data_IF_121718865938
#
_entry.id   IF_121718865938
#
_cell.length_a   1.000
_cell.length_b   1.000
_cell.length_c   1.000
_cell.angle_alpha   90.00
_cell.angle_beta   90.00
_cell.angle_gamma   90.00
#
_symmetry.space_group_name_H-M   'P 1'
#
loop_
_entity.id
_entity.type
_entity.pdbx_description
1 polymer ?
#
# COMPACT_ATOMS: atom_id res chain seq x y z
N UNK A 1 -14.63 2.13 15.17
CA UNK A 1 -15.73 3.29 14.77
C UNK A 1 -16.92 3.48 16.39
N UNK A 2 -18.19 2.25 15.91
CA UNK A 2 -19.18 2.62 16.74
C UNK A 2 -18.40 2.18 18.78
N UNK A 3 -17.55 1.22 18.97
CA UNK A 3 -16.78 1.26 20.32
C UNK A 3 -16.17 2.19 20.46
N UNK A 4 -15.35 3.31 19.60
CA UNK A 4 -14.78 4.58 19.86
C UNK A 4 -15.71 5.88 20.02
N UNK A 5 -17.03 5.60 20.17
CA UNK A 5 -17.60 6.82 20.31
C UNK A 5 -18.08 7.58 18.98
N UNK A 6 -18.22 7.27 17.91
CA UNK A 6 -18.50 7.58 16.71
C UNK A 6 -20.16 7.46 16.38
N UNK A 7 -20.85 8.86 16.25
CA UNK A 7 -22.29 7.73 15.84
C UNK A 7 -22.65 7.62 13.98
N UNK A 8 -23.54 7.57 13.83
CA UNK A 8 -23.83 7.49 12.02
C UNK A 8 -22.83 7.12 11.20
N UNK A 9 -22.17 5.99 11.82
CA UNK A 9 -21.43 5.01 11.17
C UNK A 9 -21.65 4.26 9.80
N UNK A 10 -20.71 4.73 8.42
CA UNK A 10 -21.28 4.12 7.32
C UNK A 10 -19.86 3.46 6.88
N UNK A 11 -20.16 2.62 6.28
CA UNK A 11 -19.18 2.04 5.46
C UNK A 11 -19.44 2.57 3.78
N UNK A 12 -18.78 2.68 3.27
CA UNK A 12 -18.51 2.40 1.31
C UNK A 12 -17.03 1.59 1.43
N UNK A 13 -17.40 0.95 0.24
CA UNK A 13 -16.13 0.18 -0.65
C UNK A 13 -16.10 0.75 -2.24
N UNK A 14 -14.58 0.57 -2.65
CA UNK A 14 -14.82 1.37 -3.74
C UNK A 14 -13.17 0.37 -4.11
N UNK A 15 -13.53 -0.62 -5.34
CA UNK A 15 -12.81 -1.38 -6.04
C UNK A 15 -12.17 -0.85 -7.13
N UNK A 16 -10.72 -0.57 -6.80
CA UNK A 16 -10.17 -0.67 -8.45
C UNK A 16 -9.13 -1.40 -8.60
N UNK A 17 -8.43 -1.20 -10.11
CA UNK A 17 -7.23 -1.57 -10.29
C UNK A 17 -6.32 -0.43 -10.86
N UNK A 18 -5.22 -0.97 -10.22
CA UNK A 18 -3.78 -0.21 -10.43
C UNK A 18 -2.95 -0.57 -11.27
N UNK A 19 -2.08 -0.47 -12.17
CA UNK A 19 -0.93 -0.75 -12.66
C UNK A 19 0.67 0.07 -12.22
N UNK A 20 1.12 -0.92 -11.76
CA UNK A 20 2.21 -0.16 -11.22
C UNK A 20 3.48 -0.57 -12.00
N UNK A 21 4.82 -0.11 -12.32
CA UNK A 21 5.84 -0.17 -13.45
C UNK A 21 6.93 -1.48 -12.05
N UNK A 22 7.65 -2.11 -12.62
CA UNK A 22 8.83 -2.34 -11.68
C UNK A 22 9.44 -1.79 -10.41
N UNK A 23 9.41 -0.38 -10.72
CA UNK A 23 10.02 0.48 -9.81
C UNK A 23 9.21 1.09 -8.63
N UNK A 24 7.60 0.88 -9.15
CA UNK A 24 6.62 0.82 -8.19
C UNK A 24 6.49 -0.38 -7.26
N UNK A 25 6.80 -1.28 -7.54
CA UNK A 25 6.43 -2.55 -6.63
C UNK A 25 7.94 -2.77 -6.21
N UNK A 26 9.13 -2.65 -6.58
CA UNK A 26 10.53 -2.54 -5.69
C UNK A 26 10.22 -1.24 -4.37
N UNK A 27 9.92 -0.53 -4.77
CA UNK A 27 9.65 0.82 -3.98
C UNK A 27 8.55 0.75 -2.65
N UNK A 28 7.50 -0.07 -3.00
CA UNK A 28 6.03 -0.69 -2.18
C UNK A 28 6.75 -1.95 -1.12
N UNK A 29 8.07 -2.57 -1.94
CA UNK A 29 8.41 -3.98 -0.58
C UNK A 29 9.35 -3.15 -0.33
N UNK A 30 10.26 -2.11 -0.57
CA UNK A 30 11.19 -1.27 0.41
C UNK A 30 10.26 -0.67 1.61
N UNK A 31 8.87 0.22 1.54
CA UNK A 31 8.31 0.87 2.22
C UNK A 31 7.77 -0.05 3.27
N UNK A 32 7.30 -1.24 3.06
CA UNK A 32 6.66 -2.56 3.98
C UNK A 32 7.87 -3.74 4.72
N UNK A 33 9.11 -3.79 3.72
CA UNK A 33 10.44 -4.43 4.30
C UNK A 33 10.89 -3.98 5.41
N UNK A 34 11.70 -5.05 6.09
CA UNK A 34 12.58 -4.61 7.18
C UNK A 34 13.98 -3.69 6.44
N UNK A 35 13.81 -2.31 6.22
CA UNK A 35 15.14 -1.66 5.57
C UNK A 35 16.01 -1.77 6.04
N UNK A 36 16.56 -2.79 7.00
CA UNK A 36 17.82 -3.39 7.76
C UNK A 36 18.26 -4.02 7.53
N UNK A 37 18.05 -4.87 6.50
CA UNK A 37 18.25 -6.66 5.92
C UNK A 37 19.24 -6.52 5.11
N UNK A 38 19.35 -5.47 4.52
CA UNK A 38 20.44 -5.12 3.24
C UNK A 38 21.32 -3.73 3.48
N UNK A 39 22.69 -4.33 3.29
CA UNK A 39 23.90 -2.62 3.24
C UNK A 39 23.44 -2.07 1.90
N UNK A 40 23.70 -0.80 1.77
CA UNK A 40 23.43 0.37 1.04
C UNK A 40 23.49 -0.07 -0.49
N UNK A 41 25.05 -1.39 0.05
CA UNK A 41 25.54 -1.81 -1.63
C UNK A 41 24.70 -2.90 -2.05
N UNK A 42 24.55 -3.89 -1.25
CA UNK A 42 23.79 -5.11 -1.39
C UNK A 42 21.93 -4.66 -1.94
N UNK A 43 21.78 -3.28 -1.89
CA UNK A 43 20.58 -2.83 -2.37
C UNK A 43 20.65 -2.65 -4.12
N UNK A 44 21.44 -2.75 -4.56
CA UNK A 44 21.75 -1.98 -5.87
C UNK A 44 21.44 -3.48 -7.26
N UNK A 45 22.06 -4.86 -6.20
CA UNK A 45 22.37 -5.89 -6.50
C UNK A 45 20.72 -6.19 -6.50
N UNK A 46 20.30 -6.57 -5.44
CA UNK A 46 18.93 -6.72 -5.21
C UNK A 46 17.87 -6.42 -5.79
N UNK A 47 18.35 -4.73 -6.25
CA UNK A 47 17.07 -3.84 -6.89
C UNK A 47 17.40 -4.46 -8.54
N UNK A 48 18.42 -5.50 -9.25
CA UNK A 48 18.78 -5.45 -10.28
C UNK A 48 18.22 -7.05 -10.97
N UNK A 49 18.09 -7.97 -9.56
CA UNK A 49 17.33 -9.55 -9.24
C UNK A 49 16.63 -9.12 -9.27
N UNK A 50 15.28 -8.14 -8.82
CA UNK A 50 14.18 -8.20 -8.60
C UNK A 50 13.36 -7.57 -9.82
N UNK A 51 14.06 -6.79 -10.70
CA UNK A 51 13.66 -6.04 -11.78
C UNK A 51 13.66 -7.62 -12.96
N UNK A 52 14.99 -8.08 -12.76
CA UNK A 52 14.86 -9.18 -13.88
C UNK A 52 13.50 -10.76 -12.94
N UNK A 53 13.52 -10.25 -12.12
CA UNK A 53 12.70 -11.62 -11.72
C UNK A 53 11.13 -11.22 -11.78
N UNK A 54 10.80 -9.83 -12.09
CA UNK A 54 9.35 -9.46 -12.57
C UNK A 54 9.32 -9.19 -13.94
N UNK A 55 10.05 -9.05 -14.64
CA UNK A 55 10.05 -8.85 -16.19
C UNK A 55 9.73 -7.34 -16.24
N UNK A 56 9.12 -7.50 -17.71
CA UNK A 56 8.45 -5.94 -18.47
C UNK A 56 7.18 -5.92 -17.69
N UNK A 57 6.67 -4.98 -17.01
CA UNK A 57 5.48 -4.44 -16.76
C UNK A 57 4.35 -3.96 -17.75
N UNK A 58 3.48 -3.94 -17.27
CA UNK A 58 2.80 -3.34 -16.42
C UNK A 58 2.60 -4.45 -15.28
N UNK A 59 2.07 -4.46 -14.30
CA UNK A 59 1.58 -5.43 -13.11
C UNK A 59 0.32 -4.84 -12.50
N UNK A 60 -1.03 -5.70 -12.90
CA UNK A 60 -2.46 -5.14 -12.25
C UNK A 60 -2.30 -5.41 -10.60
N UNK A 61 -2.49 -4.28 -9.95
CA UNK A 61 -3.10 -5.15 -8.39
C UNK A 61 -4.61 -4.31 -8.29
N UNK A 62 -5.60 -5.62 -8.12
CA UNK A 62 -6.51 -5.74 -7.44
C UNK A 62 -6.76 -4.45 -6.28
N UNK A 63 -7.12 -3.25 -5.87
CA UNK A 63 -7.14 -2.70 -4.73
C UNK A 63 -8.51 -2.59 -4.69
N UNK A 64 -9.18 -3.37 -3.14
CA UNK A 64 -9.94 -2.98 -2.48
C UNK A 64 -9.97 -2.35 -1.32
N UNK A 65 -10.78 -1.26 -1.48
CA UNK A 65 -10.85 -0.16 -0.67
C UNK A 65 -12.09 -0.36 0.27
N UNK A 66 -12.24 0.12 1.54
CA UNK A 66 -13.30 0.26 2.56
C UNK A 66 -13.04 1.81 3.11
N UNK A 67 -13.76 2.54 2.78
CA UNK A 67 -13.90 3.97 3.52
C UNK A 67 -14.77 3.89 4.76
N UNK A 68 -14.80 4.46 5.60
CA UNK A 68 -15.34 4.28 7.06
C UNK A 68 -15.51 5.63 7.56
N UNK A 69 -16.99 5.91 7.53
CA UNK A 69 -17.48 7.49 8.18
C UNK A 69 -17.98 7.50 9.08
N UNK A 70 -18.02 8.47 10.34
CA UNK A 70 -18.79 8.31 11.27
C UNK A 70 -18.33 10.02 12.09
N UNK A 71 -19.65 10.45 12.98
CA UNK A 71 -19.61 11.72 13.48
C UNK A 71 -19.01 11.61 14.95
N UNK A 72 -18.63 12.74 15.24
CA UNK A 72 -17.75 12.83 16.91
C UNK A 72 -18.78 14.24 17.19
N UNK A 73 -19.13 14.28 18.69
CA UNK A 73 -19.60 15.38 19.00
C UNK A 73 -18.69 16.39 18.16
N UNK A 74 -19.35 17.61 18.27
CA UNK A 74 -18.58 18.71 17.83
C UNK A 74 -17.73 19.19 19.19
N UNK A 75 -16.69 19.65 19.07
CA UNK A 75 -15.16 20.23 19.93
C UNK A 75 -16.08 21.28 19.98
N UNK A 76 -16.75 21.57 21.51
CA UNK A 76 -17.42 23.49 21.75
C UNK A 76 -15.66 23.91 22.45
#
# INVERSE_FOLDING_TARGET
MRAAGFTDVKEERFDYVEEHTADAVIGSLYSAARLDALTVEQRAEFDAELRAALGDGPFAEEVPVKVLTGRTAAIE
#
